data_IF_264473101731
#
_entry.id   IF_264473101731
#
_cell.length_a   1.000
_cell.length_b   1.000
_cell.length_c   1.000
_cell.angle_alpha   90.00
_cell.angle_beta   90.00
_cell.angle_gamma   90.00
#
_symmetry.space_group_name_H-M   'P 1'
#
loop_
_entity.id
_entity.type
_entity.pdbx_description
1 polymer ?
#
# COMPACT_ATOMS: atom_id res chain seq x y z
N UNK A 1 5.00 18.12 -1.66
CA UNK A 1 5.00 18.00 -0.39
C UNK A 1 6.59 17.65 -0.24
N UNK A 2 6.94 18.20 0.54
CA UNK A 2 8.95 18.12 1.30
C UNK A 2 8.58 16.58 1.15
N UNK A 3 10.01 16.36 1.50
CA UNK A 3 10.36 14.62 1.86
C UNK A 3 9.93 13.97 3.26
N UNK A 4 10.24 15.32 4.08
CA UNK A 4 10.19 15.01 5.25
C UNK A 4 8.45 15.03 6.00
N UNK A 5 7.70 15.73 4.93
CA UNK A 5 6.54 15.92 5.18
C UNK A 5 5.29 14.60 4.47
N UNK A 6 6.47 14.14 3.35
CA UNK A 6 5.87 12.76 2.15
C UNK A 6 6.12 11.67 3.28
N UNK A 7 7.44 11.56 4.54
CA UNK A 7 7.61 10.49 5.30
C UNK A 7 6.64 10.37 6.19
N UNK A 8 6.15 11.65 7.19
CA UNK A 8 5.43 11.77 8.31
C UNK A 8 3.94 11.64 7.33
N UNK A 9 3.46 12.04 6.31
CA UNK A 9 2.16 11.68 5.84
C UNK A 9 2.13 9.53 5.29
N UNK A 10 3.15 9.19 5.16
CA UNK A 10 3.46 8.12 4.64
C UNK A 10 3.14 7.01 6.36
N UNK A 11 3.68 7.51 7.31
CA UNK A 11 3.75 6.80 8.55
C UNK A 11 2.18 7.32 9.12
N UNK A 12 1.73 8.30 8.95
CA UNK A 12 0.49 8.55 9.82
C UNK A 12 -0.76 7.76 8.58
N UNK A 13 -0.65 7.50 7.56
CA UNK A 13 -1.37 6.65 6.73
C UNK A 13 -1.73 5.02 7.60
N UNK A 14 -0.51 5.23 7.25
CA UNK A 14 0.36 3.12 7.82
C UNK A 14 -0.24 3.06 9.32
N UNK A 15 -0.18 4.22 10.06
CA UNK A 15 -0.55 4.10 11.47
C UNK A 15 -2.57 3.91 11.56
N UNK A 16 -3.11 4.63 10.60
CA UNK A 16 -4.40 4.40 10.30
C UNK A 16 -4.93 2.84 9.85
N UNK A 17 -4.00 2.28 8.83
CA UNK A 17 -4.33 1.28 8.32
C UNK A 17 -4.26 0.38 9.84
N UNK A 18 -2.89 0.27 10.47
CA UNK A 18 -2.63 -0.70 11.47
C UNK A 18 -4.20 -0.44 12.76
N UNK A 19 -4.35 0.52 12.67
CA UNK A 19 -5.77 0.79 13.36
C UNK A 19 -6.91 0.46 12.94
N UNK A 20 -7.17 0.23 11.70
CA UNK A 20 -8.06 -0.02 11.30
C UNK A 20 -8.07 -1.89 11.62
N UNK A 21 -6.87 -2.45 11.60
CA UNK A 21 -7.18 -3.94 11.58
C UNK A 21 -6.50 -4.79 13.21
N UNK A 22 -6.78 -3.55 13.42
CA UNK A 22 -6.40 -3.55 15.29
C UNK A 22 -7.19 -4.59 16.26
N UNK A 23 -7.00 -5.35 16.58
CA UNK A 23 -8.09 -6.16 17.23
C UNK A 23 -9.06 -7.25 16.24
N UNK A 24 -9.17 -7.18 15.09
CA UNK A 24 -9.17 -8.53 14.53
C UNK A 24 -8.68 -9.51 15.08
N UNK A 25 -9.61 -10.71 14.85
CA UNK A 25 -9.32 -12.15 15.48
C UNK A 25 -7.96 -12.36 13.94
N UNK A 26 -7.60 -13.70 13.58
CA UNK A 26 -7.28 -14.66 12.71
C UNK A 26 -8.51 -15.03 11.86
N UNK A 27 -9.58 -15.78 12.23
CA UNK A 27 -10.96 -15.64 11.27
C UNK A 27 -11.15 -14.28 10.68
N UNK A 28 -11.20 -13.53 11.53
CA UNK A 28 -12.01 -12.01 10.52
C UNK A 28 -11.03 -11.30 9.66
N UNK A 29 -9.64 -11.48 10.04
CA UNK A 29 -8.48 -11.03 9.23
C UNK A 29 -8.46 -12.18 7.76
N UNK A 30 -9.26 -13.33 7.85
CA UNK A 30 -9.07 -14.25 6.91
C UNK A 30 -10.47 -14.38 6.29
N UNK A 31 -11.49 -13.73 6.45
CA UNK A 31 -12.57 -13.37 6.16
C UNK A 31 -12.88 -12.87 4.68
N UNK A 32 -13.44 -13.36 3.90
CA UNK A 32 -13.62 -12.90 2.33
C UNK A 32 -14.84 -11.57 2.29
N UNK A 33 -14.31 -10.85 1.65
CA UNK A 33 -15.33 -9.73 1.92
C UNK A 33 -15.37 -8.09 2.65
N UNK A 34 -14.11 -8.09 2.96
CA UNK A 34 -13.61 -6.57 3.79
C UNK A 34 -13.57 -5.82 2.42
N UNK A 35 -13.26 -6.42 1.23
CA UNK A 35 -13.29 -4.94 0.20
C UNK A 35 -13.32 -6.14 -1.03
N UNK A 36 -14.30 -5.68 -1.18
CA UNK A 36 -15.07 -6.74 -2.30
C UNK A 36 -15.19 -8.02 -2.46
N UNK A 37 -14.35 -8.75 -2.83
CA UNK A 37 -14.14 -10.29 -2.41
C UNK A 37 -13.22 -10.93 -1.84
N UNK A 38 -12.20 -9.84 -1.48
CA UNK A 38 -10.59 -9.89 -0.41
C UNK A 38 -11.14 -9.77 1.21
N UNK A 39 -10.46 -10.77 1.43
CA UNK A 39 -10.23 -10.57 3.00
C UNK A 39 -9.06 -9.46 3.30
N UNK A 40 -8.99 -9.02 4.36
CA UNK A 40 -8.40 -7.96 5.08
C UNK A 40 -6.37 -8.31 4.48
N UNK A 41 -6.03 -9.77 4.85
CA UNK A 41 -4.76 -10.22 4.52
C UNK A 41 -4.80 -10.21 3.16
N UNK A 42 -5.84 -10.41 1.96
CA UNK A 42 -5.58 -10.47 0.72
C UNK A 42 -5.41 -8.49 0.50
N UNK A 43 -5.92 -7.61 1.15
CA UNK A 43 -5.77 -6.27 0.99
C UNK A 43 -4.25 -5.63 1.81
N UNK A 44 -3.84 -6.22 2.13
CA UNK A 44 -2.24 -6.60 3.23
C UNK A 44 -1.46 -6.69 2.06
N UNK A 45 -1.59 -7.95 1.65
CA UNK A 45 -0.87 -8.62 0.57
C UNK A 45 -0.77 -7.57 -1.05
N UNK A 46 -1.93 -7.15 -1.09
CA UNK A 46 -2.05 -6.31 -2.37
C UNK A 46 -1.42 -4.90 -1.91
N UNK A 47 -1.59 -4.00 -1.01
CA UNK A 47 -0.57 -3.01 -0.51
C UNK A 47 0.58 -2.78 -0.62
N UNK A 48 1.58 -4.41 0.02
CA UNK A 48 2.56 -4.94 -0.24
C UNK A 48 3.43 -5.11 -1.11
N UNK A 49 2.42 -5.31 -2.29
CA UNK A 49 2.95 -5.72 -3.26
C UNK A 49 3.25 -4.36 -4.15
N UNK A 50 2.40 -3.15 -4.03
CA UNK A 50 2.74 -1.82 -5.04
C UNK A 50 3.77 -0.99 -4.51
N UNK A 51 3.64 -1.37 -2.76
CA UNK A 51 4.86 -0.66 -1.91
C UNK A 51 6.17 -1.54 -2.37
N UNK A 52 6.13 -2.87 -2.68
CA UNK A 52 7.35 -3.36 -3.10
C UNK A 52 7.75 -2.87 -4.37
N UNK A 53 6.76 -2.40 -5.18
CA UNK A 53 7.10 -1.84 -6.82
C UNK A 53 7.49 -0.65 -6.58
N UNK A 54 6.95 -0.17 -5.47
CA UNK A 54 7.83 1.48 -5.48
C UNK A 54 8.96 1.57 -4.92
N UNK A 55 9.52 0.98 -4.01
CA UNK A 55 10.64 0.50 -3.70
C UNK A 55 11.49 0.48 -4.78
N UNK A 56 11.58 -0.58 -5.48
CA UNK A 56 11.69 -1.01 -6.76
C UNK A 56 12.17 0.04 -7.35
N UNK A 57 11.17 1.23 -8.03
CA UNK A 57 11.49 2.37 -8.58
C UNK A 57 12.76 3.13 -8.00
N UNK A 58 12.29 3.55 -6.34
CA UNK A 58 12.84 4.65 -6.30
C UNK A 58 14.38 3.88 -5.53
N UNK A 59 14.95 2.97 -5.73
CA UNK A 59 16.14 2.16 -5.14
C UNK A 59 16.56 2.15 -6.71
N UNK A 60 16.20 1.53 -7.95
CA UNK A 60 16.90 1.81 -9.16
C UNK A 60 16.99 3.64 -9.88
N UNK A 61 16.10 4.43 -9.00
CA UNK A 61 16.11 6.20 -9.37
C UNK A 61 17.54 6.29 -8.74
N UNK A 62 17.51 6.23 -7.32
CA UNK A 62 18.94 6.25 -6.40
C UNK A 62 20.35 5.68 -7.53
N UNK A 63 20.51 4.55 -7.86
CA UNK A 63 21.50 4.28 -8.67
C UNK A 63 21.45 4.10 -9.66
N UNK A 64 20.78 5.57 -10.63
CA UNK A 64 21.10 6.36 -11.52
C UNK A 64 20.84 5.14 -12.69
N UNK A 65 19.79 3.92 -12.50
CA UNK A 65 19.52 3.37 -14.06
C UNK A 65 18.41 4.27 -14.82
N UNK A 66 18.57 3.88 -15.84
CA UNK A 66 17.54 4.21 -16.76
C UNK A 66 16.66 4.30 -17.48
N UNK A 67 15.66 4.42 -17.58
CA UNK A 67 14.53 3.60 -17.97
C UNK A 67 12.89 3.73 -17.18
N UNK A 68 11.97 3.82 -17.55
CA UNK A 68 10.52 3.27 -16.90
C UNK A 68 10.45 2.73 -16.00
N UNK A 69 10.38 3.04 -14.81
CA UNK A 69 10.34 2.50 -13.47
C UNK A 69 8.47 1.06 -13.80
N UNK A 70 8.70 0.20 -13.80
CA UNK A 70 7.85 -1.17 -14.11
C UNK A 70 6.23 -0.90 -13.14
N UNK A 71 6.69 -0.16 -12.15
CA UNK A 71 5.06 0.41 -11.49
C UNK A 71 4.39 1.18 -12.32
N UNK A 72 4.82 2.16 -13.14
CA UNK A 72 4.45 3.55 -14.65
C UNK A 72 4.56 2.49 -15.61
N UNK A 73 4.81 0.93 -15.81
CA UNK A 73 4.59 0.16 -16.71
C UNK A 73 3.13 -0.34 -16.78
N UNK A 74 2.81 -0.71 -15.65
CA UNK A 74 1.15 -1.50 -15.32
C UNK A 74 0.76 -1.24 -16.18
N UNK A 75 -0.09 -1.27 -17.03
CA UNK A 75 -0.79 -1.01 -18.31
C UNK A 75 -2.33 -1.66 -17.60
N UNK A 76 -2.44 -3.04 -17.83
CA UNK A 76 -3.17 -3.73 -16.97
C UNK A 76 -3.37 -4.18 -15.09
N UNK A 77 -4.08 -2.94 -14.42
CA UNK A 77 -3.87 -2.77 -13.03
C UNK A 77 -4.62 -4.39 -12.72
N UNK A 78 -5.86 -4.52 -13.26
CA UNK A 78 -6.81 -5.84 -12.47
C UNK A 78 -5.98 -7.08 -12.65
N UNK A 79 -5.77 -7.02 -14.36
CA UNK A 79 -4.82 -8.64 -13.72
C UNK A 79 -3.36 -8.99 -13.54
N UNK A 80 -2.82 -7.39 -13.42
CA UNK A 80 -1.84 -7.43 -12.36
C UNK A 80 -2.12 -7.69 -10.96
N UNK A 81 -3.30 -7.21 -10.29
CA UNK A 81 -3.90 -7.58 -8.93
C UNK A 81 -4.27 -8.42 -8.77
N UNK A 82 -4.82 -9.41 -9.93
CA UNK A 82 -5.69 -10.40 -9.84
C UNK A 82 -4.05 -11.58 -9.83
N UNK A 83 -2.75 -11.42 -10.67
CA UNK A 83 -1.54 -12.29 -10.15
C UNK A 83 -0.96 -12.31 -9.03
N UNK A 84 -1.05 -11.36 -8.44
CA UNK A 84 -0.60 -10.26 -6.82
C UNK A 84 -1.75 -11.75 -5.86
N UNK A 85 -2.99 -11.30 -6.03
CA UNK A 85 -4.24 -12.46 -5.23
C UNK A 85 -3.82 -13.76 -5.44
N UNK A 86 -3.35 -14.29 -6.85
CA UNK A 86 -3.30 -15.65 -7.13
C UNK A 86 -1.83 -15.90 -6.19
N UNK A 87 -0.66 -14.74 -6.23
CA UNK A 87 0.39 -15.12 -5.59
C UNK A 87 -0.04 -15.10 -3.91
N UNK A 88 -0.58 -14.74 -3.50
CA UNK A 88 -0.43 -14.35 -2.09
C UNK A 88 -1.48 -15.28 -1.33
N UNK A 89 -2.73 -15.58 -1.74
CA UNK A 89 -3.59 -16.43 -1.51
C UNK A 89 -3.42 -17.48 -0.45
N UNK A 90 -2.68 -18.57 -0.86
CA UNK A 90 -2.11 -19.45 0.13
C UNK A 90 -0.94 -19.39 0.95
N UNK A 91 -0.64 -18.04 0.73
CA UNK A 91 0.04 -17.64 2.13
C UNK A 91 -0.34 -17.49 3.34
N UNK A 92 0.40 -18.14 4.35
CA UNK A 92 0.08 -17.51 6.04
C UNK A 92 0.10 -16.27 6.58
N UNK A 93 -1.19 -16.21 7.11
CA UNK A 93 -1.54 -14.50 7.77
C UNK A 93 -0.44 -14.15 8.23
N UNK A 94 0.39 -14.56 9.16
CA UNK A 94 1.66 -14.19 10.14
C UNK A 94 2.91 -13.70 8.95
N UNK A 95 3.35 -14.29 7.91
CA UNK A 95 3.85 -14.00 6.28
C UNK A 95 3.43 -12.78 6.32
N UNK A 96 2.42 -12.37 5.60
CA UNK A 96 1.42 -11.37 4.88
C UNK A 96 1.87 -10.34 6.02
N UNK A 97 1.38 -10.30 7.50
CA UNK A 97 2.19 -9.15 8.30
C UNK A 97 3.55 -8.86 8.50
N UNK A 98 4.24 -9.90 8.66
CA UNK A 98 5.75 -9.51 8.53
C UNK A 98 6.15 -9.03 7.19
N UNK A 99 5.88 -9.41 6.08
CA UNK A 99 6.10 -8.69 4.64
C UNK A 99 5.33 -7.16 4.94
N UNK A 100 4.40 -6.97 5.65
CA UNK A 100 3.78 -5.89 5.50
C UNK A 100 4.48 -4.73 6.44
N UNK A 101 4.23 -5.05 7.80
CA UNK A 101 5.52 -4.94 8.63
C UNK A 101 7.12 -4.64 7.76
N UNK A 102 7.77 -4.93 7.30
CA UNK A 102 9.11 -4.87 6.85
C UNK A 102 9.09 -3.94 5.21
N UNK A 103 7.74 -3.76 4.91
CA UNK A 103 8.09 -2.82 3.80
C UNK A 103 7.75 -1.60 4.00
N UNK A 104 6.91 -1.58 4.98
CA UNK A 104 6.98 0.17 5.89
C UNK A 104 8.10 0.68 5.76
N UNK A 105 9.51 -0.23 6.51
CA UNK A 105 10.51 0.16 6.80
C UNK A 105 11.30 0.42 5.45
N UNK A 106 11.24 -0.10 4.75
CA UNK A 106 12.10 -0.25 3.36
C UNK A 106 11.21 0.86 2.73
N UNK A 107 10.00 1.54 2.53
CA UNK A 107 9.78 2.13 1.77
C UNK A 107 10.31 3.74 2.49
N UNK A 108 9.98 3.87 3.73
CA UNK A 108 10.88 5.13 4.50
C UNK A 108 11.79 5.22 4.19
N UNK A 109 13.38 3.84 3.96
CA UNK A 109 14.47 4.08 3.59
C UNK A 109 14.57 4.00 2.23
N UNK A 110 13.84 4.28 1.79
CA UNK A 110 14.00 4.19 -0.35
C UNK A 110 13.38 5.78 -0.37
N UNK A 111 12.35 6.41 0.26
CA UNK A 111 12.20 7.33 0.10
C UNK A 111 13.37 8.91 0.92
N UNK A 112 14.07 8.05 1.94
CA UNK A 112 15.16 8.92 2.81
C UNK A 112 16.28 8.95 1.93
N UNK A 113 16.22 8.10 1.30
CA UNK A 113 17.72 7.71 0.24
C UNK A 113 17.70 8.97 -0.74
N UNK A 114 16.84 9.49 -1.29
CA UNK A 114 16.46 10.33 -2.40
C UNK A 114 16.97 11.75 -2.17
N UNK A 115 17.60 12.40 -3.07
CA UNK A 115 17.68 13.77 -2.78
C UNK A 115 16.43 14.29 -3.24
N UNK A 116 15.89 15.46 -2.74
CA UNK A 116 14.80 16.22 -2.11
C UNK A 116 14.40 16.90 -3.77
N UNK A 117 15.48 17.35 -4.37
CA UNK A 117 15.14 17.91 -5.69
C UNK A 117 14.78 16.91 -6.66
N UNK A 118 15.39 15.51 -6.38
CA UNK A 118 14.80 14.44 -7.47
C UNK A 118 13.07 13.92 -6.99
N UNK A 119 12.78 14.04 -5.73
CA UNK A 119 11.48 13.69 -5.32
C UNK A 119 10.45 15.10 -5.67
N UNK A 120 10.84 16.67 -5.62
CA UNK A 120 9.77 17.58 -5.96
C UNK A 120 10.08 18.05 -7.59
N UNK A 121 11.58 18.19 -8.41
CA UNK A 121 11.04 18.38 -9.53
C UNK A 121 10.35 17.44 -10.55
N UNK A 122 9.28 18.32 -10.75
CA UNK A 122 7.80 17.49 -11.71
C UNK A 122 9.06 17.07 -13.12
N UNK A 123 9.92 17.72 -13.77
CA UNK A 123 10.55 18.48 -14.92
C UNK A 123 11.58 17.08 -15.08
N UNK A 124 12.09 16.17 -13.74
CA UNK A 124 13.06 15.83 -14.02
C UNK A 124 12.88 13.77 -14.84
N UNK A 125 11.13 13.71 -14.41
CA UNK A 125 10.84 12.44 -15.03
C UNK A 125 9.67 12.90 -16.41
N UNK A 126 10.17 12.69 -17.51
CA UNK A 126 9.08 13.06 -18.45
C UNK A 126 7.90 12.23 -18.13
N UNK A 127 8.24 10.38 -18.14
CA UNK A 127 6.76 9.81 -17.68
C UNK A 127 6.20 9.81 -16.50
N UNK A 128 6.50 11.12 -15.44
CA UNK A 128 5.25 11.95 -14.43
C UNK A 128 4.55 12.61 -14.95
N UNK A 129 4.42 12.64 -15.98
CA UNK A 129 3.33 13.74 -17.03
C UNK A 129 2.97 14.87 -16.12
N UNK A 130 4.24 15.66 -15.74
CA UNK A 130 4.06 16.86 -15.32
C UNK A 130 4.76 17.08 -13.60
N UNK A 131 3.69 15.43 -13.12
CA UNK A 131 4.06 15.37 -11.62
C UNK A 131 5.46 15.08 -10.87
N UNK A 132 5.38 15.36 -9.51
CA UNK A 132 6.90 15.07 -8.89
C UNK A 132 6.58 13.67 -8.64
N UNK A 133 8.13 13.83 -8.87
CA UNK A 133 8.18 11.88 -7.93
C UNK A 133 7.74 11.38 -6.61
N UNK A 134 7.22 12.49 -5.97
CA UNK A 134 6.57 12.58 -4.81
C UNK A 134 4.68 12.57 -4.63
N UNK A 135 4.71 12.53 -6.07
CA UNK A 135 3.16 12.43 -6.38
C UNK A 135 3.00 10.31 -6.29
N UNK A 136 4.09 9.78 -6.83
CA UNK A 136 4.17 8.40 -7.52
C UNK A 136 4.14 8.20 -5.71
N UNK A 137 4.90 8.19 -4.75
CA UNK A 137 4.70 7.99 -3.61
C UNK A 137 3.39 8.25 -3.08
N UNK A 138 2.84 9.13 -3.28
CA UNK A 138 1.43 9.63 -2.55
C UNK A 138 0.49 8.95 -2.77
N UNK A 139 0.30 8.70 -4.10
CA UNK A 139 -0.90 7.64 -4.51
C UNK A 139 -0.55 6.68 -4.46
N UNK A 140 0.77 5.51 -4.76
CA UNK A 140 0.69 4.27 -4.40
C UNK A 140 1.04 3.69 -2.65
N UNK A 141 1.05 4.81 -2.10
CA UNK A 141 1.58 4.13 -0.50
C UNK A 141 0.50 5.14 0.15
N UNK A 142 0.36 6.34 0.48
CA UNK A 142 0.22 7.13 1.26
C UNK A 142 -1.75 7.49 1.04
N UNK A 143 -1.89 7.48 -0.28
CA UNK A 143 -3.51 7.25 -0.62
C UNK A 143 -4.08 6.36 -0.98
N UNK A 144 -3.48 5.11 -1.25
CA UNK A 144 -3.77 3.79 -0.96
C UNK A 144 -3.86 2.76 -0.05
N UNK A 145 -3.04 3.56 1.10
CA UNK A 145 -3.43 2.74 2.37
C UNK A 145 -4.62 3.45 3.46
N UNK A 146 -4.62 4.63 2.99
CA UNK A 146 -5.81 5.45 3.62
C UNK A 146 -7.03 4.63 2.91
N UNK A 147 -7.28 4.78 1.71
CA UNK A 147 -8.26 4.12 1.18
C UNK A 147 -8.84 2.97 1.38
N UNK A 148 -8.07 1.61 1.69
CA UNK A 148 -8.28 0.45 1.85
C UNK A 148 -8.27 0.74 3.67
N UNK A 149 -7.83 1.70 4.69
CA UNK A 149 -8.30 1.64 5.57
C UNK A 149 -9.30 2.09 6.21
N UNK A 150 -9.59 3.35 5.14
CA UNK A 150 -11.49 3.57 5.67
C UNK A 150 -12.33 2.33 5.08
N UNK A 151 -11.99 1.90 4.21
CA UNK A 151 -13.09 0.20 3.66
C UNK A 151 -13.15 -0.84 4.62
N UNK A 152 -11.98 -0.88 5.25
CA UNK A 152 -12.04 -2.01 6.60
C UNK A 152 -12.59 -1.17 7.47
N UNK A 153 -12.13 -0.12 8.17
CA UNK A 153 -13.53 0.18 9.18
C UNK A 153 -14.52 0.19 8.53
N UNK A 154 -15.38 0.43 7.27
CA UNK A 154 -16.96 0.75 7.06
C UNK A 154 -16.94 -1.25 7.04
N UNK A 155 -16.29 -1.78 6.46
CA UNK A 155 -16.56 -3.17 6.97
C UNK A 155 -16.51 -3.72 8.19
N UNK A 156 -15.73 -3.43 9.01
CA UNK A 156 -16.06 -3.73 10.65
C UNK A 156 -16.84 -3.27 11.37
N UNK A 157 -17.92 -2.28 11.13
CA UNK A 157 -19.03 -1.32 11.27
C UNK A 157 -19.81 -2.82 10.77
N UNK A 158 -20.10 -3.12 10.00
CA UNK A 158 -21.70 -3.64 9.10
C UNK A 158 -21.11 -4.90 9.96
N UNK A 159 -20.36 -5.80 10.19
CA UNK A 159 -19.50 -7.17 11.20
C UNK A 159 -20.46 -6.89 12.49
N UNK A 160 -20.07 -5.58 12.91
CA UNK A 160 -20.74 -5.45 14.59
C UNK A 160 -22.43 -5.00 14.63
N UNK A 161 -23.12 -4.89 13.26
CA UNK A 161 -24.13 -5.13 13.18
C UNK A 161 -24.87 -6.02 13.05
N UNK A 162 -24.44 -6.68 12.32
CA UNK A 162 -24.84 -8.34 12.02
C UNK A 162 -24.80 -9.30 13.05
N UNK A 163 -23.59 -9.15 13.88
CA UNK A 163 -23.22 -9.77 14.91
C UNK A 163 -24.28 -9.22 16.24
N UNK A 164 -24.53 -8.19 16.62
CA UNK A 164 -26.10 -7.36 17.54
C UNK A 164 -27.38 -7.89 17.38
N UNK A 165 -27.84 -8.24 15.50
CA UNK A 165 -28.65 -8.38 15.50
C UNK A 165 -29.16 -9.85 15.64
N UNK A 166 -28.38 -10.74 15.86
CA UNK A 166 -28.85 -11.61 16.48
C UNK A 166 -29.58 -12.46 17.93
N UNK A 167 -29.93 -11.63 18.65
CA UNK A 167 -30.36 -11.98 19.60
C UNK A 167 -31.39 -10.58 20.47
N UNK A 168 -32.87 -11.18 19.83
CA UNK A 168 -34.30 -10.91 19.74
C UNK A 168 -35.08 -11.55 19.82
#
# INVERSE_FOLDING_TARGET
MGKQELISAFEQARAELVEAISGLSEDEMLQPGAVGYWSVKDVLAHLTAWESELITALVRIEQGKKGVPNIVTIDDIDEWNDQQYRGNSRRDLQVILEDFHGVAKHLVAAIEAQPDQVLDDNRRFPWMEGEPLAYLVYENAIWHEQEHADEIVAWRRDLSEESGENYD
#
